data_IF_644612967792
#
_entry.id   IF_644612967792
#
_cell.length_a   1.000
_cell.length_b   1.000
_cell.length_c   1.000
_cell.angle_alpha   90.00
_cell.angle_beta   90.00
_cell.angle_gamma   90.00
#
_symmetry.space_group_name_H-M   'P 1'
#
loop_
_entity.id
_entity.type
_entity.pdbx_description
1 polymer ?
#
# COMPACT_ATOMS: atom_id res chain seq x y z
N UNK A 1 -6.45 14.58 23.02
CA UNK A 1 -5.11 15.02 22.98
C UNK A 1 -4.20 14.08 21.94
N UNK A 2 -4.83 14.58 20.27
CA UNK A 2 -4.26 14.03 19.26
C UNK A 2 -2.72 14.05 19.67
N UNK A 3 -1.82 12.94 19.23
CA UNK A 3 -0.61 12.75 19.42
C UNK A 3 -0.08 12.75 17.87
N UNK A 4 0.60 13.42 17.21
CA UNK A 4 0.93 13.53 16.02
C UNK A 4 1.65 12.12 15.68
N UNK A 5 1.47 11.16 14.74
CA UNK A 5 1.94 10.09 14.33
C UNK A 5 2.80 10.04 13.50
N UNK A 6 4.13 11.10 14.05
CA UNK A 6 5.27 10.95 13.49
C UNK A 6 5.94 9.22 13.81
N UNK A 7 6.50 8.61 13.27
CA UNK A 7 6.91 7.80 13.61
C UNK A 7 8.39 7.92 14.02
N UNK A 8 8.37 8.30 15.38
CA UNK A 8 9.54 8.15 15.83
C UNK A 8 10.38 7.25 16.15
N UNK A 9 11.16 6.72 14.62
CA UNK A 9 11.55 5.44 15.30
C UNK A 9 12.24 5.40 14.08
N UNK A 10 13.82 5.54 13.69
CA UNK A 10 14.59 4.97 12.80
C UNK A 10 14.67 3.94 12.99
N UNK A 11 14.36 2.87 12.29
CA UNK A 11 14.16 1.71 11.98
C UNK A 11 15.67 1.23 11.87
N UNK A 12 15.94 0.09 13.21
CA UNK A 12 17.54 -0.15 13.17
C UNK A 12 18.00 -0.83 12.06
N UNK A 13 16.83 -1.04 10.75
CA UNK A 13 17.34 -1.39 9.69
C UNK A 13 18.10 -0.69 8.49
N UNK A 14 17.56 0.71 9.10
CA UNK A 14 18.27 2.01 7.99
C UNK A 14 20.02 2.05 8.64
N UNK A 15 20.37 1.61 9.69
CA UNK A 15 21.47 1.96 10.50
C UNK A 15 23.04 0.93 9.60
N UNK A 16 22.11 -0.75 9.20
CA UNK A 16 23.35 -1.69 9.38
C UNK A 16 23.81 -1.91 7.70
N UNK A 17 23.19 -1.24 6.91
CA UNK A 17 23.68 -0.98 5.14
C UNK A 17 24.94 -0.39 4.30
N UNK A 18 25.61 -0.10 4.90
CA UNK A 18 27.16 0.08 4.76
C UNK A 18 27.87 -1.02 4.63
N UNK A 19 28.06 -1.81 4.60
CA UNK A 19 28.74 -2.86 4.62
C UNK A 19 28.91 -4.00 3.10
N UNK A 20 29.78 -3.23 2.11
CA UNK A 20 29.98 -3.39 0.94
C UNK A 20 30.26 -5.58 1.06
N UNK A 21 29.77 -5.94 0.50
CA UNK A 21 29.58 -7.44 0.78
C UNK A 21 29.55 -8.46 -0.45
N UNK A 22 31.03 -8.53 -1.14
CA UNK A 22 30.98 -9.46 -2.02
C UNK A 22 30.22 -10.35 -2.49
N UNK A 23 29.42 -10.69 -3.86
CA UNK A 23 29.04 -11.69 -4.20
C UNK A 23 29.73 -12.62 -4.62
N UNK A 24 29.37 -13.92 -3.45
CA UNK A 24 30.34 -15.34 -3.71
C UNK A 24 29.18 -16.17 -3.16
N UNK A 25 28.59 -17.07 -4.04
CA UNK A 25 27.73 -18.00 -4.03
C UNK A 25 27.59 -19.02 -2.81
N UNK A 26 26.29 -18.10 -1.95
CA UNK A 26 25.77 -19.23 -0.70
C UNK A 26 24.67 -19.33 -0.38
N UNK A 27 23.89 -19.74 -1.63
CA UNK A 27 22.58 -20.55 -1.79
C UNK A 27 22.88 -21.99 -2.36
N UNK A 28 23.56 -23.00 -1.39
CA UNK A 28 23.58 -24.00 -1.48
C UNK A 28 23.76 -24.82 -0.01
N UNK A 29 22.75 -25.38 0.44
CA UNK A 29 22.58 -26.62 1.69
C UNK A 29 21.88 -25.98 3.04
N UNK A 30 21.10 -24.77 3.26
CA UNK A 30 20.28 -25.27 4.14
C UNK A 30 18.98 -25.67 4.15
N UNK A 31 18.92 -26.98 4.80
CA UNK A 31 17.91 -27.69 4.43
C UNK A 31 16.66 -27.50 4.91
N UNK A 32 16.27 -26.33 4.50
CA UNK A 32 14.77 -25.22 4.73
C UNK A 32 13.92 -25.43 3.39
N UNK A 33 13.27 -26.35 3.57
CA UNK A 33 12.39 -26.18 2.36
C UNK A 33 11.80 -25.35 1.81
N UNK A 34 12.12 -24.91 0.21
CA UNK A 34 12.07 -23.72 -0.67
C UNK A 34 10.69 -23.64 -0.56
N UNK A 35 10.25 -22.75 -0.04
CA UNK A 35 8.63 -22.72 -0.05
C UNK A 35 8.71 -21.78 -1.65
N UNK A 36 7.36 -22.71 -1.77
CA UNK A 36 6.90 -22.18 -3.69
C UNK A 36 5.50 -21.13 -3.44
N UNK A 37 5.75 -19.96 -3.43
CA UNK A 37 4.27 -19.25 -3.56
C UNK A 37 4.61 -18.17 -3.93
N UNK A 38 3.77 -17.04 -3.56
CA UNK A 38 3.82 -15.60 -4.43
C UNK A 38 4.52 -15.08 -3.08
N UNK A 39 4.87 -13.52 -3.51
CA UNK A 39 5.52 -12.40 -2.35
C UNK A 39 4.39 -11.94 -2.37
N UNK A 40 3.96 -11.65 -0.74
CA UNK A 40 2.87 -11.24 -0.53
C UNK A 40 3.14 -9.71 -0.04
N UNK A 41 2.62 -8.51 -0.12
CA UNK A 41 2.90 -7.12 -0.37
C UNK A 41 1.76 -6.51 0.59
N UNK A 42 1.92 -5.97 1.78
CA UNK A 42 0.72 -5.73 2.02
C UNK A 42 1.04 -3.81 2.48
N UNK A 43 -0.43 -3.76 1.74
CA UNK A 43 -0.37 -2.26 2.80
C UNK A 43 -0.98 -2.05 4.04
N UNK A 44 -0.47 -2.04 5.11
CA UNK A 44 -0.12 -1.94 6.36
C UNK A 44 -1.39 -0.91 7.09
N UNK A 45 -1.60 0.41 6.32
CA UNK A 45 -2.33 1.29 6.35
C UNK A 45 -3.75 0.82 5.87
N UNK A 46 -4.37 0.59 5.45
CA UNK A 46 -5.58 0.32 4.38
C UNK A 46 -5.97 -1.35 5.56
N UNK A 47 -4.75 -2.20 5.96
CA UNK A 47 -5.65 -3.39 6.63
C UNK A 47 -5.47 -3.06 7.70
N UNK A 48 -4.86 -1.84 8.48
CA UNK A 48 -4.99 -1.55 10.28
C UNK A 48 -6.67 -0.17 10.18
N UNK A 49 -6.44 0.49 9.23
CA UNK A 49 -8.19 1.52 9.19
C UNK A 49 -9.08 0.64 9.53
N UNK A 50 -9.33 -0.51 7.75
CA UNK A 50 -10.23 -1.41 7.72
C UNK A 50 -10.51 -2.22 9.57
N UNK A 51 -9.45 -3.10 9.82
CA UNK A 51 -9.75 -3.54 10.85
C UNK A 51 -10.12 -2.64 12.31
N UNK A 52 -9.81 -1.86 12.09
CA UNK A 52 -10.43 -0.36 12.91
C UNK A 52 -11.88 0.00 13.19
N UNK A 53 -11.95 -0.04 12.00
CA UNK A 53 -13.60 0.28 11.70
C UNK A 53 -14.46 -1.15 11.44
N UNK A 54 -13.87 -2.43 11.45
CA UNK A 54 -14.30 -3.72 11.22
C UNK A 54 -14.70 -4.59 12.61
N UNK A 55 -13.87 -4.52 13.30
CA UNK A 55 -13.89 -4.99 15.27
C UNK A 55 -15.09 -3.90 15.76
N UNK A 56 -15.66 -4.51 16.90
CA UNK A 56 -16.32 -3.86 18.09
C UNK A 56 -15.79 -3.21 19.04
N UNK A 57 -15.88 -1.78 19.05
CA UNK A 57 -14.90 -0.96 19.42
C UNK A 57 -15.06 -1.38 21.16
N UNK A 58 -15.83 -2.63 21.72
CA UNK A 58 -15.73 -3.30 23.19
C UNK A 58 -14.37 -3.58 23.29
N UNK A 59 -13.89 -4.33 21.95
CA UNK A 59 -12.74 -5.38 22.26
C UNK A 59 -11.73 -4.46 23.23
N UNK A 60 -10.60 -4.67 24.18
CA UNK A 60 -10.06 -4.36 25.38
C UNK A 60 -8.67 -5.09 25.28
N UNK A 61 -7.65 -4.46 25.61
CA UNK A 61 -6.40 -5.29 25.85
C UNK A 61 -6.60 -5.18 27.26
N UNK A 62 -6.22 -5.73 28.21
CA UNK A 62 -6.15 -6.12 29.80
C UNK A 62 -6.03 -5.22 30.77
N UNK A 63 -5.65 -3.64 30.23
CA UNK A 63 -5.38 -2.51 30.86
C UNK A 63 -6.68 -1.87 30.13
N UNK A 64 -7.51 -2.81 29.50
CA UNK A 64 -8.86 -1.27 28.99
C UNK A 64 -8.70 -0.74 27.97
N UNK A 65 -7.84 -0.06 27.18
CA UNK A 65 -7.74 0.16 25.98
C UNK A 65 -8.17 -0.57 24.67
N UNK A 66 -8.20 0.12 23.60
CA UNK A 66 -8.87 -0.73 22.58
C UNK A 66 -7.96 -1.46 21.64
N UNK A 67 -7.97 -2.66 21.14
CA UNK A 67 -7.51 -3.20 20.85
C UNK A 67 -7.77 -4.16 19.51
N UNK A 68 -8.71 -3.78 18.97
CA UNK A 68 -9.64 -4.27 18.28
C UNK A 68 -8.59 -4.30 16.10
N UNK A 69 -7.86 -2.61 16.11
CA UNK A 69 -7.11 -2.63 14.90
C UNK A 69 -6.30 -3.92 15.04
N UNK A 70 -5.60 -3.87 16.15
CA UNK A 70 -4.63 -5.33 16.50
C UNK A 70 -4.99 -6.69 16.51
N UNK A 71 -6.04 -6.84 16.72
CA UNK A 71 -6.81 -8.22 16.59
C UNK A 71 -7.28 -8.35 15.28
N UNK A 72 -7.69 -7.59 14.57
CA UNK A 72 -8.20 -7.74 13.36
C UNK A 72 -6.84 -7.84 12.15
N UNK A 73 -6.33 -6.99 11.95
CA UNK A 73 -4.60 -6.97 11.37
C UNK A 73 -4.12 -8.49 11.82
N UNK A 74 -3.97 -8.78 12.83
CA UNK A 74 -2.87 -10.16 13.08
C UNK A 74 -4.08 -10.93 12.35
N UNK A 75 -5.18 -11.46 12.67
CA UNK A 75 -6.12 -12.26 12.09
C UNK A 75 -6.40 -12.36 10.73
N UNK A 76 -5.95 -11.07 10.05
CA UNK A 76 -5.97 -10.65 8.58
C UNK A 76 -4.73 -11.49 8.03
N UNK A 77 -3.78 -11.06 8.42
CA UNK A 77 -2.42 -11.52 8.25
C UNK A 77 -2.61 -12.85 8.10
N UNK A 78 -2.92 -13.63 9.16
CA UNK A 78 -2.84 -15.24 9.19
C UNK A 78 -3.98 -15.61 8.08
N UNK A 79 -4.83 -15.13 7.91
CA UNK A 79 -5.98 -15.60 7.00
C UNK A 79 -5.04 -15.38 5.72
N UNK A 80 -4.59 -14.39 5.49
CA UNK A 80 -3.93 -14.21 3.97
C UNK A 80 -2.71 -15.14 4.15
N UNK A 81 -1.82 -15.49 4.85
CA UNK A 81 -0.42 -16.57 5.06
C UNK A 81 -1.77 -17.55 4.68
N UNK A 82 -2.35 -18.35 5.34
CA UNK A 82 -3.47 -19.41 4.97
C UNK A 82 -3.71 -19.45 3.64
N UNK A 83 -4.48 -18.69 2.77
CA UNK A 83 -4.82 -18.52 1.71
C UNK A 83 -4.13 -18.41 0.35
N UNK A 84 -3.14 -17.80 0.54
CA UNK A 84 -1.81 -17.55 -0.45
C UNK A 84 -0.98 -18.18 -0.59
N UNK A 85 -0.50 -18.89 0.62
CA UNK A 85 0.42 -19.36 1.36
C UNK A 85 1.85 -18.65 0.34
N UNK A 86 2.60 -17.48 1.13
CA UNK A 86 3.38 -16.59 0.58
C UNK A 86 4.75 -17.38 0.75
N UNK A 87 5.39 -17.37 -0.23
CA UNK A 87 6.78 -17.58 -0.36
C UNK A 87 7.34 -16.53 1.00
N UNK A 88 6.96 -15.57 0.80
CA UNK A 88 7.67 -14.49 1.53
C UNK A 88 6.44 -12.98 1.80
N UNK A 89 6.68 -11.96 2.85
CA UNK A 89 5.78 -10.94 3.59
C UNK A 89 6.36 -9.87 3.66
N UNK A 90 5.56 -8.94 3.17
CA UNK A 90 6.39 -7.29 4.00
C UNK A 90 5.65 -6.52 4.25
N UNK A 91 5.16 -6.16 4.96
CA UNK A 91 4.28 -5.09 5.77
C UNK A 91 5.25 -3.39 4.83
N UNK A 92 4.28 -3.06 3.95
CA UNK A 92 4.52 -1.65 3.46
C UNK A 92 4.34 -0.78 4.59
N UNK A 93 5.15 0.34 4.94
CA UNK A 93 5.15 1.37 5.60
C UNK A 93 4.65 2.93 5.36
N UNK A 94 3.96 3.64 6.19
CA UNK A 94 3.87 5.22 5.74
C UNK A 94 5.21 5.71 6.38
N UNK A 95 5.97 5.92 5.94
CA UNK A 95 7.04 6.75 6.41
C UNK A 95 6.91 8.37 6.34
N UNK A 96 6.19 8.59 5.22
CA UNK A 96 5.57 9.90 5.55
C UNK A 96 4.56 9.70 4.68
N UNK A 97 3.21 9.99 5.37
CA UNK A 97 1.79 9.96 4.68
C UNK A 97 1.64 10.92 3.65
N UNK A 98 2.11 12.33 3.72
CA UNK A 98 1.96 13.09 3.26
C UNK A 98 3.59 13.74 2.29
N UNK A 99 3.90 13.53 1.78
CA UNK A 99 5.44 13.73 1.21
C UNK A 99 5.77 15.09 0.73
N UNK A 100 6.25 15.87 1.46
CA UNK A 100 6.58 17.43 0.83
C UNK A 100 6.56 17.70 -0.50
N UNK A 101 7.31 16.43 -1.49
CA UNK A 101 7.46 16.77 -2.63
C UNK A 101 6.18 16.35 -3.79
N UNK A 102 4.94 15.43 -3.15
CA UNK A 102 3.63 15.68 -3.30
C UNK A 102 3.08 16.53 -3.49
N UNK A 103 3.04 17.52 -1.89
CA UNK A 103 2.70 19.03 -1.78
C UNK A 103 3.27 20.07 -2.70
N UNK A 104 4.69 19.61 -3.24
CA UNK A 104 4.93 20.95 -3.57
C UNK A 104 4.60 21.03 -5.25
N UNK A 105 4.27 19.66 -5.68
CA UNK A 105 3.91 19.82 -7.14
C UNK A 105 2.27 19.50 -7.04
N UNK A 106 1.25 19.45 -5.88
CA UNK A 106 -0.25 19.33 -5.67
C UNK A 106 -0.71 19.95 -4.71
N UNK A 107 -0.42 21.07 -3.93
CA UNK A 107 -0.90 21.62 -2.98
C UNK A 107 -2.00 21.61 -1.90
N UNK A 108 -3.01 20.99 -3.12
CA UNK A 108 -4.41 20.36 -2.26
C UNK A 108 -3.81 18.90 -1.86
N UNK A 109 -3.15 17.98 -2.61
CA UNK A 109 -3.00 16.87 -1.94
C UNK A 109 -3.29 16.36 -0.50
N UNK A 110 -3.97 15.20 -0.06
CA UNK A 110 -4.74 15.11 1.17
C UNK A 110 -5.00 15.99 2.76
N UNK A 111 -4.85 17.57 1.65
CA UNK A 111 -5.54 18.42 2.71
C UNK A 111 -6.22 18.27 3.39
N UNK A 112 -7.31 17.54 2.91
CA UNK A 112 -8.68 17.31 3.91
C UNK A 112 -8.59 16.70 4.96
N UNK A 113 -7.45 15.54 5.23
CA UNK A 113 -6.70 14.68 6.19
C UNK A 113 -5.75 15.26 7.14
N UNK A 114 -5.62 16.79 6.88
CA UNK A 114 -4.87 17.50 8.22
C UNK A 114 -6.08 17.33 9.80
N UNK A 115 -5.32 17.66 10.59
CA UNK A 115 -5.87 17.60 12.00
C UNK A 115 -6.02 19.05 11.62
N UNK A 116 -7.10 19.65 12.57
CA UNK A 116 -7.51 20.95 12.77
C UNK A 116 -6.47 21.39 13.35
N UNK A 117 -5.90 23.06 12.97
CA UNK A 117 -4.74 23.69 13.59
C UNK A 117 -4.90 23.73 15.38
N UNK A 118 -6.53 23.91 15.70
CA UNK A 118 -7.32 23.52 17.03
C UNK A 118 -6.78 22.51 17.47
N UNK A 119 -6.76 21.15 17.46
CA UNK A 119 -6.70 20.01 17.79
C UNK A 119 -5.82 19.75 18.75
N UNK A 120 -4.50 20.88 19.46
CA UNK A 120 -3.44 20.26 19.84
C UNK A 120 -2.43 19.45 18.77
N UNK A 121 -2.36 19.06 18.09
CA UNK A 121 -1.55 18.45 17.13
C UNK A 121 0.08 19.39 17.28
N UNK A 122 0.91 18.28 17.35
CA UNK A 122 2.03 19.75 17.30
C UNK A 122 3.14 19.70 16.17
N UNK A 123 2.47 18.92 15.21
CA UNK A 123 2.98 19.20 13.76
C UNK A 123 1.69 19.65 12.87
N UNK A 124 2.12 20.88 11.91
CA UNK A 124 1.77 21.82 11.12
C UNK A 124 0.99 20.06 10.00
N UNK A 125 0.93 19.26 9.37
CA UNK A 125 1.16 18.50 8.78
C UNK A 125 0.60 16.96 9.76
N UNK A 126 0.36 16.91 11.11
CA UNK A 126 -0.48 16.13 11.28
C UNK A 126 -1.81 15.30 10.48
N UNK A 127 -1.99 14.10 10.68
CA UNK A 127 -2.61 13.38 10.05
C UNK A 127 -4.16 13.10 10.98
N UNK A 128 -5.54 13.34 10.18
CA UNK A 128 -6.42 13.90 11.12
C UNK A 128 -6.73 11.55 11.82
N UNK A 129 -6.59 11.68 12.58
CA UNK A 129 -7.07 10.12 12.71
C UNK A 129 -7.69 9.64 14.39
N UNK A 130 -8.62 9.20 14.40
CA UNK A 130 -9.29 8.39 15.38
C UNK A 130 -7.94 8.64 16.67
N UNK A 131 -8.26 9.12 17.76
CA UNK A 131 -7.54 9.19 19.07
C UNK A 131 -7.14 7.45 19.35
N UNK A 132 -7.59 6.53 19.01
CA UNK A 132 -7.55 5.30 19.53
C UNK A 132 -7.26 4.30 18.42
N UNK A 133 -7.05 4.98 17.80
CA UNK A 133 -6.36 4.28 16.65
C UNK A 133 -4.52 4.06 16.42
N UNK A 134 -4.26 5.03 16.80
CA UNK A 134 -2.89 5.16 17.16
C UNK A 134 -1.62 4.46 17.77
N UNK A 135 -2.21 4.42 19.01
CA UNK A 135 -1.37 3.17 19.64
C UNK A 135 -1.70 2.16 19.48
N UNK A 136 -2.70 1.94 18.44
CA UNK A 136 -3.13 0.66 18.08
C UNK A 136 -1.98 0.15 17.32
N UNK A 137 -1.90 1.02 15.75
CA UNK A 137 -0.37 0.63 15.14
C UNK A 137 0.57 0.74 15.65
N UNK A 138 0.98 1.94 16.77
CA UNK A 138 2.01 1.31 17.25
C UNK A 138 2.47 -0.14 17.84
N UNK A 139 1.42 -0.57 18.34
CA UNK A 139 0.96 -2.05 18.76
C UNK A 139 1.48 -3.17 17.64
N UNK A 140 0.53 -3.24 16.62
CA UNK A 140 0.97 -3.28 15.13
C UNK A 140 2.60 -3.46 14.64
N UNK A 141 2.96 -2.35 15.10
CA UNK A 141 4.44 -2.31 14.72
C UNK A 141 5.30 -3.39 15.53
N UNK A 142 4.94 -2.95 16.66
CA UNK A 142 5.96 -4.13 17.59
C UNK A 142 5.75 -5.41 17.72
N UNK A 143 4.31 -5.86 17.33
CA UNK A 143 4.35 -7.04 16.85
C UNK A 143 4.76 -7.86 15.76
N UNK A 144 4.72 -6.63 14.89
CA UNK A 144 5.68 -7.76 13.78
C UNK A 144 7.24 -7.07 14.01
N UNK A 145 7.64 -6.03 14.17
CA UNK A 145 9.15 -6.21 14.64
C UNK A 145 9.74 -7.23 15.33
N UNK A 146 8.74 -7.67 16.72
CA UNK A 146 9.03 -9.02 17.07
C UNK A 146 8.94 -10.43 16.80
N UNK A 147 7.70 -10.23 15.65
CA UNK A 147 7.69 -11.54 15.04
C UNK A 147 9.09 -11.40 13.51
N UNK A 148 9.66 -10.58 13.61
CA UNK A 148 10.64 -10.34 12.89
C UNK A 148 10.18 -10.27 11.13
N UNK A 149 9.26 -10.10 11.21
CA UNK A 149 8.09 -9.78 9.86
C UNK A 149 8.84 -8.37 9.21
N UNK A 150 9.01 -8.46 7.88
CA UNK A 150 9.91 -7.25 7.39
C UNK A 150 8.86 -6.37 7.10
N UNK A 151 8.98 -4.88 8.12
CA UNK A 151 8.13 -3.78 8.01
C UNK A 151 9.12 -2.81 7.28
N UNK A 152 8.62 -2.55 6.21
CA UNK A 152 9.39 -1.55 5.01
C UNK A 152 8.81 -0.36 4.75
N UNK A 153 9.94 0.53 5.09
CA UNK A 153 9.16 2.34 4.77
C UNK A 153 10.13 2.64 4.22
N UNK A 154 9.87 4.33 3.38
CA UNK A 154 10.90 4.55 3.01
C UNK A 154 10.99 6.38 3.01
N UNK A 155 12.19 6.69 3.75
CA UNK A 155 12.37 8.35 4.18
C UNK A 155 11.31 9.06 2.77
N UNK A 156 10.39 9.77 3.49
CA UNK A 156 9.49 10.98 2.43
C UNK A 156 8.93 10.60 1.23
N UNK A 157 8.53 8.78 1.89
CA UNK A 157 7.47 8.38 0.75
C UNK A 157 6.58 7.35 1.51
N UNK A 158 5.38 7.06 0.52
CA UNK A 158 4.07 6.87 1.54
C UNK A 158 4.46 5.07 1.06
N UNK A 159 3.65 4.03 1.81
CA UNK A 159 4.10 2.58 1.96
C UNK A 159 3.53 2.06 0.07
N UNK A 160 2.71 2.96 -0.38
CA UNK A 160 2.32 2.74 -2.23
C UNK A 160 3.49 2.93 -2.80
N UNK A 161 4.30 3.59 -2.39
CA UNK A 161 6.19 3.79 -3.27
C UNK A 161 6.55 2.56 -2.91
N UNK A 162 6.65 2.21 -1.50
CA UNK A 162 7.71 1.25 -1.22
C UNK A 162 6.78 -0.27 -1.84
N UNK A 163 5.55 -0.43 -2.09
CA UNK A 163 4.73 -1.62 -2.57
C UNK A 163 5.31 -1.25 -4.01
N UNK A 164 4.86 -0.32 -5.14
CA UNK A 164 5.43 -0.35 -6.15
C UNK A 164 6.90 -0.67 -6.29
N UNK A 165 7.75 -0.33 -5.60
CA UNK A 165 9.07 -0.37 -5.78
C UNK A 165 9.40 -2.43 -5.71
N UNK A 166 9.04 -2.54 -4.48
CA UNK A 166 8.97 -4.00 -4.46
C UNK A 166 8.20 -4.99 -5.54
N UNK A 167 6.95 -4.31 -5.97
CA UNK A 167 6.62 -5.49 -6.94
C UNK A 167 7.74 -5.56 -8.39
N UNK A 168 8.56 -4.67 -8.86
CA UNK A 168 9.22 -4.78 -10.03
C UNK A 168 10.66 -5.37 -9.80
N UNK A 169 11.00 -5.11 -8.52
CA UNK A 169 12.26 -5.47 -7.79
C UNK A 169 12.42 -7.06 -7.72
N UNK A 170 11.68 -7.58 -8.49
CA UNK A 170 11.81 -9.55 -8.48
C UNK A 170 13.27 -9.89 -7.92
N UNK A 171 14.04 -9.10 -7.95
CA UNK A 171 16.13 -9.66 -7.58
C UNK A 171 15.67 -9.38 -6.25
N UNK A 172 14.69 -9.02 -5.48
CA UNK A 172 14.52 -8.41 -3.94
C UNK A 172 13.67 -9.87 -3.17
N UNK A 173 12.55 -10.51 -3.88
CA UNK A 173 12.16 -11.75 -3.81
C UNK A 173 12.49 -12.73 -3.28
N UNK A 174 11.74 -13.56 -2.67
CA UNK A 174 12.40 -15.03 -1.94
C UNK A 174 12.50 -15.77 -3.42
N UNK A 175 13.51 -16.12 -3.45
CA UNK A 175 14.23 -17.08 -4.80
C UNK A 175 13.20 -17.92 -5.54
N UNK A 176 12.10 -18.34 -5.10
CA UNK A 176 10.77 -19.28 -5.74
C UNK A 176 9.94 -18.50 -6.19
N UNK A 177 9.74 -17.15 -5.38
CA UNK A 177 8.87 -16.32 -6.11
C UNK A 177 8.35 -15.98 -7.07
N UNK A 178 7.65 -16.13 -8.26
CA UNK A 178 7.51 -15.99 -9.83
C UNK A 178 6.49 -15.11 -10.25
N UNK A 179 5.38 -14.89 -8.89
CA UNK A 179 4.33 -13.58 -8.48
C UNK A 179 4.48 -12.93 -7.37
N UNK A 180 4.21 -11.91 -7.91
CA UNK A 180 3.49 -11.05 -6.58
C UNK A 180 1.91 -10.23 -6.09
N UNK A 181 1.73 -10.45 -5.26
CA UNK A 181 0.28 -9.85 -4.39
C UNK A 181 0.63 -8.81 -3.63
N UNK A 182 -0.22 -7.71 -4.41
CA UNK A 182 0.00 -6.95 -3.75
C UNK A 182 -1.37 -6.57 -3.05
N UNK A 183 -1.42 -6.34 -1.82
CA UNK A 183 -2.66 -6.22 -0.74
C UNK A 183 -3.17 -5.21 -0.05
N UNK A 184 -4.71 -4.04 -0.59
CA UNK A 184 -4.52 -3.16 -0.37
C UNK A 184 -6.18 -2.70 -1.06
N UNK A 185 -6.47 -1.50 -0.31
CA UNK A 185 -8.41 -1.32 -0.35
C UNK A 185 -7.61 0.16 -1.29
N UNK A 186 -6.78 0.66 -1.69
CA UNK A 186 -6.13 1.29 -2.70
C UNK A 186 -6.93 1.34 -3.99
N UNK A 187 -7.17 2.09 -5.21
CA UNK A 187 -7.53 1.63 -6.60
C UNK A 187 -6.56 2.20 -7.17
N UNK A 188 -5.74 3.38 -6.62
CA UNK A 188 -4.31 3.70 -7.04
C UNK A 188 -3.46 2.97 -7.77
N UNK A 189 -3.45 1.58 -6.79
CA UNK A 189 -2.63 0.22 -6.74
C UNK A 189 -2.76 -0.41 -7.97
N UNK A 190 -3.69 -0.58 -8.71
CA UNK A 190 -4.42 -0.85 -10.02
C UNK A 190 -3.10 -0.60 -11.00
N UNK A 191 -2.39 0.20 -10.99
CA UNK A 191 -1.27 0.88 -11.70
C UNK A 191 -0.31 -0.37 -11.85
N UNK A 192 -0.08 -0.90 -10.53
CA UNK A 192 1.03 -1.89 -10.54
C UNK A 192 0.59 -3.69 -11.14
N UNK A 193 -0.59 -3.38 -11.78
CA UNK A 193 -0.74 -4.97 -12.00
C UNK A 193 -0.25 -5.21 -13.45
N UNK A 194 0.48 -6.64 -13.18
CA UNK A 194 1.02 -7.00 -14.59
C UNK A 194 1.11 -8.32 -14.65
N UNK A 195 1.29 -8.86 -15.73
CA UNK A 195 1.20 -10.97 -15.62
C UNK A 195 1.86 -11.13 -14.40
N UNK A 196 2.78 -11.15 -13.77
CA UNK A 196 3.74 -11.04 -12.58
C UNK A 196 3.15 -10.74 -11.29
N UNK A 197 2.53 -9.65 -11.28
CA UNK A 197 2.05 -8.62 -10.08
C UNK A 197 0.29 -8.63 -9.97
N UNK A 198 -0.03 -9.24 -8.85
CA UNK A 198 -2.13 -9.09 -8.89
C UNK A 198 -1.87 -8.06 -7.96
N UNK A 199 -3.52 -7.46 -7.84
CA UNK A 199 -3.78 -6.66 -6.73
C UNK A 199 -5.31 -7.64 -6.00
N UNK A 200 -5.09 -7.90 -4.66
CA UNK A 200 -6.16 -8.11 -4.02
C UNK A 200 -6.65 -7.37 -3.25
N UNK A 201 -7.85 -6.80 -3.92
CA UNK A 201 -8.27 -5.67 -3.63
C UNK A 201 -9.52 -5.80 -2.66
N UNK A 202 -8.89 -5.04 -1.31
CA UNK A 202 -9.79 -5.10 -0.05
C UNK A 202 -11.06 -4.29 -0.51
N UNK A 203 -12.41 -5.09 -0.77
CA UNK A 203 -13.36 -4.41 -0.74
C UNK A 203 -14.26 -4.87 0.73
N UNK A 204 -15.73 -4.09 0.70
CA UNK A 204 -16.30 -3.95 2.23
C UNK A 204 -17.11 -5.84 1.60
N UNK A 205 -17.24 -6.19 3.50
CA UNK A 205 -17.44 -7.48 3.30
C UNK A 205 -16.05 -8.27 4.04
N UNK A 206 -16.31 -9.98 4.31
CA UNK A 206 -15.17 -10.50 4.53
C UNK A 206 -14.15 -10.82 3.47
N UNK A 207 -13.23 -11.43 3.42
CA UNK A 207 -11.80 -11.69 2.46
C UNK A 207 -12.09 -12.77 1.52
N UNK A 208 -13.07 -13.40 1.80
CA UNK A 208 -13.66 -13.99 0.72
C UNK A 208 -14.67 -13.29 -0.49
N UNK A 209 -14.86 -12.02 -0.63
CA UNK A 209 -15.56 -11.05 -1.16
C UNK A 209 -14.25 -10.03 -2.23
N UNK A 210 -12.98 -10.09 -1.88
CA UNK A 210 -11.76 -9.10 -2.14
C UNK A 210 -11.57 -10.30 -3.61
N UNK A 211 -11.66 -9.49 -4.48
CA UNK A 211 -10.87 -10.19 -5.47
C UNK A 211 -9.84 -9.56 -5.99
N UNK A 212 -8.99 -11.33 -6.38
CA UNK A 212 -7.95 -10.89 -7.14
C UNK A 212 -8.29 -10.87 -8.35
N UNK A 213 -6.87 -9.47 -8.52
CA UNK A 213 -7.49 -8.84 -10.07
C UNK A 213 -6.21 -8.97 -10.51
N UNK A 214 -6.18 -9.75 -12.12
CA UNK A 214 -5.28 -9.73 -12.99
C UNK A 214 -4.73 -8.39 -13.83
N UNK A 215 -4.31 -8.16 -15.31
CA UNK A 215 -4.91 -7.46 -16.21
C UNK A 215 -6.31 -7.31 -16.76
N UNK A 216 -6.79 -8.57 -16.47
CA UNK A 216 -7.97 -9.06 -17.59
C UNK A 216 -9.03 -8.48 -16.41
N UNK A 217 -8.90 -9.05 -15.53
CA UNK A 217 -10.08 -8.84 -14.77
C UNK A 217 -10.08 -6.87 -13.92
N UNK A 218 -8.71 -6.59 -14.03
CA UNK A 218 -8.70 -4.85 -13.52
C UNK A 218 -9.17 -4.24 -15.21
N UNK A 219 -9.06 -4.53 -16.29
CA UNK A 219 -9.72 -3.96 -17.31
C UNK A 219 -11.27 -4.27 -17.20
N UNK A 220 -11.80 -5.70 -17.29
CA UNK A 220 -12.99 -5.25 -16.98
C UNK A 220 -13.76 -4.58 -15.82
N UNK A 221 -13.18 -4.52 -14.72
CA UNK A 221 -13.30 -4.04 -13.47
C UNK A 221 -13.84 -2.29 -13.46
N UNK A 222 -12.73 -1.61 -14.42
CA UNK A 222 -12.31 -0.19 -14.57
C UNK A 222 -12.19 0.25 -15.79
N UNK A 223 -12.26 -0.75 -16.88
CA UNK A 223 -12.88 0.05 -18.45
C UNK A 223 -11.58 0.35 -18.56
N UNK A 224 -10.05 0.18 -18.06
CA UNK A 224 -8.82 0.71 -18.91
C UNK A 224 -8.27 0.09 -18.03
N UNK A 225 -6.66 -0.37 -18.61
CA UNK A 225 -5.68 -1.25 -18.81
C UNK A 225 -5.39 -0.87 -17.31
N UNK A 226 -4.35 -1.53 -16.37
CA UNK A 226 -3.58 -1.35 -15.32
C UNK A 226 -2.68 0.06 -15.44
N UNK A 227 -2.19 -0.34 -16.92
CA UNK A 227 -1.29 0.91 -17.33
C UNK A 227 -1.78 2.53 -17.58
N UNK A 228 -3.21 2.32 -17.67
CA UNK A 228 -4.09 3.45 -18.51
C UNK A 228 -4.80 3.73 -17.04
N UNK A 229 -4.57 3.19 -15.58
CA UNK A 229 -5.25 3.75 -14.43
C UNK A 229 -5.03 4.95 -14.56
N UNK A 230 -3.69 5.24 -14.16
CA UNK A 230 -3.19 6.42 -13.83
C UNK A 230 -4.18 7.82 -14.18
N UNK A 231 -3.67 7.69 -15.46
CA UNK A 231 -4.23 8.66 -16.99
C UNK A 231 -6.11 8.65 -16.41
N UNK A 232 -6.43 7.95 -16.49
CA UNK A 232 -8.36 8.00 -16.03
C UNK A 232 -8.50 8.73 -15.33
N UNK A 233 -7.34 7.84 -13.74
CA UNK A 233 -7.88 7.93 -12.61
C UNK A 233 -7.85 9.98 -12.64
N UNK A 234 -6.76 10.71 -13.08
CA UNK A 234 -6.05 12.17 -13.01
C UNK A 234 -7.34 12.46 -13.96
N UNK A 235 -7.90 12.61 -14.70
CA UNK A 235 -8.89 12.91 -15.70
C UNK A 235 -10.16 13.20 -15.16
N UNK A 236 -10.30 12.03 -14.09
CA UNK A 236 -11.62 11.66 -13.21
C UNK A 236 -11.82 12.91 -12.18
N UNK A 237 -10.77 12.68 -11.98
CA UNK A 237 -10.19 13.42 -10.33
C UNK A 237 -10.22 12.12 -9.89
N UNK A 238 -9.73 12.49 -7.93
CA UNK A 238 -9.75 12.07 -6.75
C UNK A 238 -9.71 12.75 -5.65
N UNK A 239 -11.52 12.91 -4.87
CA UNK A 239 -11.38 13.70 -3.72
C UNK A 239 -10.91 12.95 -2.55
N UNK A 240 -10.32 12.17 -2.60
CA UNK A 240 -9.66 11.11 -1.49
C UNK A 240 -8.06 11.67 -1.04
N UNK A 241 -7.74 11.91 -2.71
CA UNK A 241 -6.48 12.62 -2.67
C UNK A 241 -6.46 14.32 -2.67
N UNK A 242 -7.73 15.02 -3.18
CA UNK A 242 -7.61 16.32 -3.02
C UNK A 242 -7.07 16.26 -4.31
N UNK A 243 -7.08 15.77 -5.44
CA UNK A 243 -6.86 15.93 -7.07
C UNK A 243 -8.51 16.57 -7.84
N UNK A 244 -8.42 17.71 -8.24
CA UNK A 244 -10.01 17.94 -8.88
C UNK A 244 -10.28 17.38 -10.21
N UNK A 245 -9.31 16.78 -10.54
CA UNK A 245 -9.88 16.50 -12.57
C UNK A 245 -10.16 17.07 -12.85
N UNK A 246 -10.63 17.15 -14.26
CA UNK A 246 -11.31 18.09 -15.97
C UNK A 246 -12.31 18.12 -15.23
N UNK A 247 -12.78 19.33 -15.07
CA UNK A 247 -14.35 19.92 -15.02
C UNK A 247 -15.37 19.11 -16.20
N UNK A 248 -16.21 18.25 -15.75
CA UNK A 248 -17.45 17.54 -16.62
C UNK A 248 -16.82 16.65 -16.98
N UNK A 249 -15.63 15.98 -17.32
CA UNK A 249 -15.31 14.30 -16.98
C UNK A 249 -15.42 13.39 -16.21
N UNK A 250 -16.61 12.67 -16.14
CA UNK A 250 -16.73 12.04 -14.83
C UNK A 250 -15.89 10.49 -15.13
N UNK A 251 -16.19 10.09 -14.78
CA UNK A 251 -15.33 8.30 -14.31
C UNK A 251 -16.02 7.78 -16.25
N UNK A 252 -17.33 7.34 -16.87
CA UNK A 252 -17.18 7.23 -17.70
C UNK A 252 -17.21 7.72 -18.99
N UNK A 253 -16.31 9.39 -18.98
CA UNK A 253 -16.06 9.94 -20.41
C UNK A 253 -14.91 9.79 -19.90
N UNK A 254 -13.60 9.84 -18.67
CA UNK A 254 -12.63 9.45 -18.60
C UNK A 254 -12.10 8.25 -19.25
N UNK A 255 -12.51 6.85 -18.75
CA UNK A 255 -12.43 5.99 -19.41
C UNK A 255 -12.72 5.29 -21.09
N UNK A 256 -13.54 6.07 -21.72
CA UNK A 256 -14.09 6.61 -22.96
C UNK A 256 -13.09 7.21 -23.88
N UNK A 257 -12.86 8.35 -23.24
CA UNK A 257 -11.35 9.03 -23.71
C UNK A 257 -10.11 8.04 -23.81
N UNK A 258 -10.04 7.80 -22.53
CA UNK A 258 -8.70 7.13 -22.26
C UNK A 258 -8.13 5.67 -23.41
N UNK A 259 -9.65 5.09 -23.27
CA UNK A 259 -9.68 3.94 -24.46
C UNK A 259 -9.95 4.08 -25.81
N UNK A 260 -10.05 5.56 -25.96
CA UNK A 260 -10.01 5.81 -27.62
C UNK A 260 -8.32 6.34 -28.10
N UNK A 261 -7.72 7.10 -27.40
CA UNK A 261 -6.77 7.68 -26.96
C UNK A 261 -5.21 7.41 -26.88
N UNK A 262 -5.68 6.53 -26.21
CA UNK A 262 -4.46 5.38 -25.65
C UNK A 262 -4.19 6.29 -24.04
N UNK A 263 -3.69 7.03 -24.04
CA UNK A 263 -3.16 7.88 -23.03
C UNK A 263 -3.23 9.26 -23.02
N UNK A 264 -3.01 9.34 -22.07
CA UNK A 264 -3.36 11.36 -20.98
C UNK A 264 -2.61 12.23 -22.23
N UNK A 265 -1.71 11.85 -22.66
CA UNK A 265 -0.75 12.42 -24.10
C UNK A 265 -1.19 12.92 -24.95
N UNK A 266 -1.12 11.63 -25.41
CA UNK A 266 -1.94 11.36 -27.11
C UNK A 266 -3.70 12.24 -26.66
N UNK A 267 -4.13 12.13 -25.63
CA UNK A 267 -5.82 12.62 -25.65
C UNK A 267 -5.52 14.37 -25.74
N UNK A 268 -4.39 14.76 -24.56
CA UNK A 268 -3.86 16.17 -24.72
C UNK A 268 -3.70 16.69 -26.28
N UNK A 269 -2.79 15.81 -27.02
CA UNK A 269 -2.20 16.15 -28.31
C UNK A 269 -3.47 16.28 -28.92
N UNK A 270 -4.74 15.67 -29.48
CA UNK A 270 -5.85 15.48 -29.86
C UNK A 270 -6.54 16.76 -29.39
N UNK A 271 -6.63 17.04 -28.57
CA UNK A 271 -7.66 18.45 -27.85
C UNK A 271 -7.01 19.70 -28.43
N UNK A 272 -5.56 19.72 -29.05
CA UNK A 272 -4.72 20.47 -29.44
C UNK A 272 -5.38 20.49 -31.01
N UNK A 273 -5.24 19.68 -31.94
CA UNK A 273 -5.59 19.46 -33.16
C UNK A 273 -7.03 19.69 -33.40
N UNK A 274 -7.18 19.88 -35.14
CA UNK A 274 -8.36 20.43 -35.46
C UNK A 274 -8.74 19.80 -36.68
N UNK A 275 -9.49 19.11 -36.90
CA UNK A 275 -11.01 19.40 -36.13
C UNK A 275 -11.31 18.23 -35.01
N UNK A 276 -11.48 18.91 -34.07
CA UNK A 276 -11.78 18.07 -32.82
C UNK A 276 -12.45 17.00 -33.45
N UNK A 277 -12.46 15.78 -33.24
CA UNK A 277 -13.01 14.04 -33.23
C UNK A 277 -13.79 13.83 -32.02
N UNK A 278 -15.14 13.17 -32.19
CA UNK A 278 -15.52 12.14 -31.11
C UNK A 278 -14.75 11.02 -30.90
N UNK A 279 -14.88 10.59 -29.40
CA UNK A 279 -15.54 11.16 -28.24
C UNK A 279 -15.37 12.65 -27.53
N UNK A 280 -14.50 12.72 -28.29
CA UNK A 280 -13.55 14.53 -27.67
C UNK A 280 -14.89 15.19 -28.40
N UNK A 281 -15.33 16.19 -27.30
CA UNK A 281 -16.23 17.55 -27.76
C UNK A 281 -14.55 18.83 -27.95
N UNK A 282 -15.49 19.83 -28.69
CA UNK A 282 -15.04 20.92 -28.46
C UNK A 282 -14.83 21.66 -27.11
N UNK A 283 -15.75 21.30 -26.26
CA UNK A 283 -15.89 21.71 -24.61
C UNK A 283 -15.23 21.37 -24.24
N UNK A 284 -14.67 19.78 -24.13
CA UNK A 284 -13.57 18.90 -23.41
C UNK A 284 -12.56 18.95 -23.86
N UNK A 285 -11.93 19.16 -25.03
CA UNK A 285 -10.92 19.81 -25.65
C UNK A 285 -10.50 21.43 -24.76
N UNK A 286 -10.92 21.85 -24.94
CA UNK A 286 -10.89 23.49 -24.51
C UNK A 286 -10.36 23.19 -23.19
N UNK A 287 -11.20 22.56 -22.20
CA UNK A 287 -10.78 22.37 -20.66
C UNK A 287 -9.63 21.34 -20.59
N UNK A 288 -9.59 20.23 -21.43
CA UNK A 288 -8.34 19.65 -21.72
C UNK A 288 -6.96 20.60 -21.97
N UNK A 289 -7.01 21.33 -22.69
CA UNK A 289 -5.78 22.46 -23.16
C UNK A 289 -5.64 23.56 -21.31
N UNK A 290 -6.86 23.87 -20.68
CA UNK A 290 -6.91 24.68 -19.93
C UNK A 290 -5.91 24.19 -18.57
N UNK A 291 -6.65 23.02 -18.91
CA UNK A 291 -5.97 21.83 -17.51
C UNK A 291 -4.74 21.19 -17.56
N UNK A 292 -3.87 21.27 -18.66
CA UNK A 292 -2.49 20.12 -19.57
C UNK A 292 -1.72 20.19 -18.31
N UNK A 293 -1.22 21.65 -17.71
CA UNK A 293 -0.14 21.49 -16.34
C UNK A 293 -0.32 20.64 -15.44
N UNK A 294 -1.79 21.13 -14.98
CA UNK A 294 -2.22 20.66 -13.62
C UNK A 294 -2.47 19.13 -13.82
N UNK A 295 -3.07 18.36 -14.81
CA UNK A 295 -3.13 17.33 -15.26
C UNK A 295 -1.76 16.52 -15.42
N UNK A 296 -0.27 17.20 -15.63
CA UNK A 296 0.75 16.69 -15.72
C UNK A 296 1.14 16.71 -14.28
N UNK A 297 0.85 17.76 -13.29
CA UNK A 297 1.15 17.22 -11.79
C UNK A 297 0.61 16.29 -11.23
N UNK A 298 -0.69 16.44 -11.37
CA UNK A 298 -1.63 15.22 -10.87
C UNK A 298 -1.28 13.65 -11.15
N UNK A 299 -0.62 13.75 -12.44
CA UNK A 299 -0.13 12.65 -13.01
C UNK A 299 1.04 11.78 -12.19
N UNK A 300 2.06 12.83 -11.97
CA UNK A 300 3.37 12.93 -11.52
C UNK A 300 2.94 12.22 -9.80
N UNK A 301 1.63 12.75 -9.15
CA UNK A 301 1.71 12.25 -7.66
C UNK A 301 0.65 11.36 -7.86
N UNK A 302 0.05 10.98 -8.30
CA UNK A 302 -0.86 9.61 -8.50
C UNK A 302 0.10 8.28 -9.10
N UNK A 303 1.05 8.97 -9.82
CA UNK A 303 2.22 7.59 -10.21
C UNK A 303 3.24 7.05 -8.77
N UNK A 304 2.72 5.95 -8.58
CA UNK A 304 3.64 5.73 -7.65
C UNK A 304 4.99 5.44 -8.10
N UNK A 305 6.00 5.87 -6.74
CA UNK A 305 7.67 5.80 -7.35
C UNK A 305 7.84 4.24 -7.39
N UNK A 306 8.79 3.28 -8.27
CA UNK A 306 8.96 1.81 -8.74
C UNK A 306 10.63 1.29 -8.57
N UNK A 307 11.22 2.62 -8.17
CA UNK A 307 13.02 2.94 -7.86
C UNK A 307 13.59 2.84 -6.59
N UNK A 308 12.61 2.95 -5.65
CA UNK A 308 13.20 2.98 -4.26
C UNK A 308 14.41 2.11 -3.56
N UNK A 309 15.69 2.80 -3.00
CA UNK A 309 16.74 1.75 -2.35
C UNK A 309 16.06 0.88 -1.39
N UNK A 310 15.54 -0.29 -1.56
CA UNK A 310 14.48 -1.06 -0.67
C UNK A 310 15.88 -1.87 0.21
N UNK A 311 15.52 -2.73 1.58
CA UNK A 311 16.49 -2.51 2.69
C UNK A 311 17.33 -3.90 2.40
N UNK A 312 16.42 -4.87 0.81
CA UNK A 312 17.44 -6.25 0.35
C UNK A 312 16.75 -7.44 0.06
N UNK A 313 16.95 -8.42 0.05
CA UNK A 313 16.27 -9.43 0.21
C UNK A 313 14.79 -9.81 0.71
N UNK A 314 13.71 -9.88 0.62
CA UNK A 314 12.72 -10.30 1.66
C UNK A 314 12.99 -11.79 1.97
N UNK A 315 13.23 -12.17 3.31
CA UNK A 315 13.61 -13.52 3.74
C UNK A 315 12.18 -14.40 3.24
N UNK A 316 11.96 -15.29 3.62
CA UNK A 316 11.51 -16.41 3.19
C UNK A 316 10.17 -16.26 4.39
N UNK A 317 8.91 -16.53 4.11
CA UNK A 317 8.26 -16.85 5.35
C UNK A 317 8.85 -17.92 6.20
N UNK A 318 8.17 -17.91 7.37
CA UNK A 318 8.94 -18.46 8.36
C UNK A 318 10.66 -18.63 8.91
N UNK A 319 11.35 -17.66 7.68
CA UNK A 319 12.95 -17.52 8.34
C UNK A 319 12.64 -16.44 8.90
N UNK A 320 11.49 -15.86 9.83
CA UNK A 320 11.55 -14.60 10.58
C UNK A 320 12.19 -14.72 11.49
N UNK A 321 13.21 -14.00 11.94
CA UNK A 321 14.10 -13.57 13.40
C UNK A 321 13.30 -13.14 14.50
N UNK A 322 12.73 -14.06 15.12
CA UNK A 322 11.49 -14.09 15.90
C UNK A 322 12.20 -13.48 16.99
N UNK A 323 12.02 -12.56 17.99
CA UNK A 323 12.32 -12.20 19.02
C UNK A 323 11.17 -12.72 20.09
N UNK A 324 11.24 -14.31 20.63
CA UNK A 324 10.47 -14.51 21.42
C UNK A 324 9.84 -13.77 23.14
N UNK A 325 11.39 -13.11 23.28
CA UNK A 325 10.35 -12.75 24.69
C UNK A 325 9.72 -11.40 24.23
N UNK A 326 10.08 -10.88 23.30
CA UNK A 326 9.48 -9.74 23.26
C UNK A 326 8.14 -9.63 22.35
N UNK A 327 7.93 -10.58 21.71
CA UNK A 327 6.29 -11.18 21.21
C UNK A 327 5.58 -11.30 22.15
N UNK A 328 5.99 -12.28 23.34
CA UNK A 328 5.26 -12.39 24.55
C UNK A 328 4.93 -11.61 25.21
N UNK A 329 5.85 -10.27 25.46
CA UNK A 329 5.70 -9.16 26.76
C UNK A 329 4.73 -8.29 25.50
N UNK A 330 4.84 -7.85 24.13
CA UNK A 330 3.58 -7.40 23.52
C UNK A 330 2.37 -8.01 22.99
N UNK A 331 2.49 -9.29 23.09
CA UNK A 331 1.37 -10.12 23.04
C UNK A 331 0.36 -10.10 24.49
N UNK A 332 0.91 -10.65 25.58
CA UNK A 332 0.54 -10.30 26.29
C UNK A 332 -0.69 -8.45 27.15
N UNK A 333 0.62 -7.81 26.66
CA UNK A 333 0.41 -6.31 27.05
C UNK A 333 -1.17 -6.01 25.96
N UNK A 334 -1.17 -6.39 24.54
CA UNK A 334 -2.30 -5.97 23.81
C UNK A 334 -3.74 -7.53 23.70
N UNK A 335 -3.15 -8.37 24.56
CA UNK A 335 -4.36 -9.35 24.72
C UNK A 335 -4.43 -9.80 23.50
N UNK A 336 -3.66 -9.77 22.49
CA UNK A 336 -3.41 -10.71 20.99
C UNK A 336 -2.40 -12.10 21.10
N UNK A 337 -2.59 -12.80 22.39
CA UNK A 337 -1.53 -14.08 22.21
C UNK A 337 -2.31 -14.87 21.17
N UNK A 338 -3.53 -15.49 21.27
CA UNK A 338 -4.53 -16.31 19.93
C UNK A 338 -4.19 -15.71 18.57
N UNK A 339 -4.32 -14.56 18.46
CA UNK A 339 -3.81 -13.90 17.44
C UNK A 339 -2.83 -14.01 16.41
N UNK A 340 -1.80 -13.79 17.41
CA UNK A 340 -0.19 -14.16 17.17
C UNK A 340 0.25 -15.41 16.93
N UNK A 341 -0.54 -16.64 17.70
CA UNK A 341 -0.36 -18.23 17.62
C UNK A 341 -1.10 -18.31 16.13
N UNK A 342 -2.45 -17.98 16.02
CA UNK A 342 -3.20 -17.99 14.31
C UNK A 342 -1.82 -17.63 13.48
N UNK A 343 -1.34 -16.71 13.22
CA UNK A 343 -0.20 -16.41 12.63
C UNK A 343 0.93 -17.27 12.36
N UNK A 344 1.24 -18.05 13.83
CA UNK A 344 2.56 -18.73 13.79
C UNK A 344 1.95 -19.99 13.34
N UNK A 345 0.75 -20.39 13.42
CA UNK A 345 0.38 -21.57 12.90
C UNK A 345 0.05 -21.90 11.17
N UNK A 346 -0.65 -20.51 10.51
CA UNK A 346 -0.46 -20.20 9.49
C UNK A 346 0.67 -20.47 8.53
N UNK A 347 2.08 -19.70 9.22
CA UNK A 347 3.18 -20.22 8.89
C UNK A 347 3.98 -21.59 8.77
N UNK A 348 3.57 -22.01 9.96
CA UNK A 348 4.21 -23.80 10.51
C UNK A 348 3.06 -24.41 9.15
N UNK A 349 2.21 -24.23 8.82
CA UNK A 349 1.42 -25.41 7.28
C UNK A 349 1.67 -24.62 6.70
N UNK A 350 2.65 -23.75 6.17
CA UNK A 350 3.59 -23.98 4.66
C UNK A 350 4.23 -25.08 4.62
N UNK A 351 4.80 -25.81 5.77
CA UNK A 351 5.84 -26.68 5.45
C UNK A 351 4.93 -27.82 5.28
N UNK A 352 3.76 -28.11 5.61
CA UNK A 352 3.23 -29.32 5.09
C UNK A 352 3.01 -29.21 3.33
#
# INVERSE_FOLDING_TARGET
>A
MARSYVGAGESQAWRNSAATHHRTDLCQNSGVPVKTGPLLVLDTASLYYRSFHAMPSSMTAPDGSPNGAVRGFLGTLARLIEVHRPSGVVAGWDADWRPAWRVALMPTYKTHRLADAGSGAEEADAEEAPDDLGPQVDGIADVLDALGLPRWGAPAHEADDVLASLSVQSDLWPGTAQECIVVSGDRDLVQLITDRVRLLLTVNGGMEAWPLLDPQAANARFGVTPAQYVDMAVLRGDPSDGLPGVAGIGAKTAVSLIAQYGDLDALVAAAHAEPVVRPLTPRIAERLRQAHEELGRARAVTTAVRDLPLPGPVPSTGAWDTDEPALADVAERWGVERQVEQVRRAVVALDD
#
